data_IF_077380387217
#
_entry.id   IF_077380387217
#
_cell.length_a   1.000
_cell.length_b   1.000
_cell.length_c   1.000
_cell.angle_alpha   90.00
_cell.angle_beta   90.00
_cell.angle_gamma   90.00
#
_symmetry.space_group_name_H-M   'P 1'
#
loop_
_entity.id
_entity.type
_entity.pdbx_description
1 polymer ?
#
# COMPACT_ATOMS: atom_id res chain seq x y z
N UNK A 1 -9.29 -33.78 13.52
CA UNK A 1 -9.92 -32.87 13.54
C UNK A 1 -9.18 -31.58 14.51
N UNK A 2 -8.16 -30.48 13.89
CA UNK A 2 -8.43 -29.26 13.37
C UNK A 2 -8.88 -28.31 14.99
N UNK A 3 -8.14 -27.81 15.48
CA UNK A 3 -8.29 -26.61 16.29
C UNK A 3 -6.77 -26.15 16.43
N UNK A 4 -6.89 -25.10 16.10
CA UNK A 4 -5.92 -23.67 16.65
C UNK A 4 -6.12 -22.62 15.87
N UNK A 5 -7.55 -22.01 15.75
CA UNK A 5 -8.09 -20.78 14.96
C UNK A 5 -6.67 -19.60 15.84
N UNK A 6 -6.01 -19.50 15.20
CA UNK A 6 -4.77 -18.01 15.58
C UNK A 6 -5.13 -17.00 15.10
N UNK A 7 -6.26 -16.73 15.66
CA UNK A 7 -6.86 -14.91 15.80
C UNK A 7 -5.55 -14.61 15.88
N UNK A 8 -4.39 -14.03 15.02
CA UNK A 8 -3.21 -13.54 14.90
C UNK A 8 -3.11 -12.22 15.71
N UNK A 9 -2.67 -12.16 16.58
CA UNK A 9 -2.19 -10.68 17.18
C UNK A 9 -2.43 -9.54 16.39
N UNK A 10 -3.23 -9.23 16.29
CA UNK A 10 -3.32 -7.44 16.14
C UNK A 10 -2.42 -6.61 16.88
N UNK A 11 -1.21 -7.30 16.60
CA UNK A 11 -0.29 -6.33 16.99
C UNK A 11 0.22 -4.92 15.93
N UNK A 12 -0.32 -3.79 16.43
CA UNK A 12 -0.05 -2.65 15.53
C UNK A 12 0.50 -1.77 16.37
N UNK A 13 2.22 -1.94 16.44
CA UNK A 13 2.79 -0.65 16.58
C UNK A 13 3.30 -0.07 15.26
N UNK A 14 2.51 -1.06 13.99
CA UNK A 14 3.04 -0.29 12.99
C UNK A 14 2.81 1.21 11.77
N UNK A 15 4.02 1.81 11.70
CA UNK A 15 3.45 2.84 10.80
C UNK A 15 2.99 2.64 9.37
N UNK A 16 1.46 4.05 9.40
CA UNK A 16 0.59 3.35 9.00
C UNK A 16 0.49 5.05 8.38
N UNK A 17 0.58 4.97 6.80
CA UNK A 17 0.27 5.74 6.06
C UNK A 17 -1.00 6.27 4.95
N UNK A 18 -1.74 7.01 5.01
CA UNK A 18 -2.90 6.60 3.79
C UNK A 18 -2.83 7.65 2.65
N UNK A 19 -2.24 7.27 1.34
CA UNK A 19 -1.61 7.50 0.30
C UNK A 19 -3.49 8.19 -0.79
N UNK A 20 -3.51 9.71 -0.90
CA UNK A 20 -4.49 9.74 -1.90
C UNK A 20 -4.04 9.96 -3.22
N UNK A 21 -4.72 9.42 -3.81
CA UNK A 21 -4.30 8.70 -5.00
C UNK A 21 -5.26 9.77 -5.96
N UNK A 22 -6.03 10.23 -5.70
CA UNK A 22 -7.40 10.83 -6.66
C UNK A 22 -6.90 11.49 -7.34
N UNK A 23 -5.93 12.71 -7.38
CA UNK A 23 -5.24 13.41 -7.89
C UNK A 23 -3.87 13.15 -9.06
N UNK A 24 -3.62 11.84 -8.75
CA UNK A 24 -2.82 11.21 -9.76
C UNK A 24 -3.02 11.25 -11.24
N UNK A 25 -2.01 11.03 -12.51
CA UNK A 25 -2.77 10.71 -13.22
C UNK A 25 -3.18 9.32 -13.66
N UNK A 26 -4.08 9.05 -14.28
CA UNK A 26 -4.54 7.16 -14.88
C UNK A 26 -3.29 6.44 -14.98
N UNK A 27 -2.10 6.88 -15.79
CA UNK A 27 -1.15 5.94 -16.18
C UNK A 27 -0.68 5.86 -14.35
N UNK A 28 -0.55 6.68 -12.95
CA UNK A 28 0.47 6.67 -12.42
C UNK A 28 -0.63 5.43 -11.68
N UNK A 29 -2.06 5.99 -11.25
CA UNK A 29 -2.81 5.12 -10.73
C UNK A 29 -2.92 3.64 -11.07
N UNK A 30 -3.21 3.28 -12.62
CA UNK A 30 -2.98 1.89 -13.16
C UNK A 30 -1.74 1.36 -12.43
N UNK A 31 -0.47 2.28 -12.54
CA UNK A 31 0.58 1.16 -12.15
C UNK A 31 0.49 1.19 -10.44
N UNK A 32 0.25 2.13 -9.75
CA UNK A 32 0.24 1.26 -8.04
C UNK A 32 -1.05 0.78 -7.85
N UNK A 33 -2.27 0.44 -8.83
CA UNK A 33 -2.98 -0.62 -8.22
C UNK A 33 -2.79 -1.95 -9.11
N UNK A 34 -1.97 -2.49 -9.91
CA UNK A 34 -1.14 -3.59 -10.60
C UNK A 34 -0.79 -4.28 -9.62
N UNK A 35 -1.53 -5.01 -9.35
CA UNK A 35 -1.47 -6.67 -8.79
C UNK A 35 -0.04 -6.49 -8.28
N UNK A 36 1.05 -6.50 -9.72
CA UNK A 36 2.45 -7.18 -9.18
C UNK A 36 3.35 -5.96 -8.48
N UNK A 37 2.60 -4.60 -8.74
CA UNK A 37 3.58 -3.60 -8.03
C UNK A 37 3.12 -3.40 -6.47
N UNK A 38 1.91 -4.10 -6.46
CA UNK A 38 1.08 -4.25 -4.60
C UNK A 38 2.00 -5.13 -4.18
N UNK A 39 2.14 -6.07 -4.65
CA UNK A 39 3.27 -7.54 -4.59
C UNK A 39 4.68 -7.22 -3.96
N UNK A 40 5.03 -6.54 -5.46
CA UNK A 40 6.64 -5.59 -4.99
C UNK A 40 6.66 -4.67 -3.66
N UNK A 41 5.52 -3.93 -3.15
CA UNK A 41 5.89 -3.35 -2.35
C UNK A 41 5.59 -4.12 -0.92
N UNK A 42 4.82 -4.81 -1.23
CA UNK A 42 4.58 -5.74 0.47
C UNK A 42 5.94 -6.62 0.32
N UNK A 43 6.69 -7.42 -0.53
CA UNK A 43 8.09 -8.27 -0.38
C UNK A 43 8.82 -7.21 0.26
N UNK A 44 8.83 -6.32 -1.11
CA UNK A 44 10.13 -5.91 -0.78
C UNK A 44 10.82 -4.90 0.24
N UNK A 45 9.22 -4.57 1.14
CA UNK A 45 9.64 -3.55 1.95
C UNK A 45 9.17 -4.37 3.45
N UNK A 46 8.55 -4.98 3.21
CA UNK A 46 7.76 -6.03 4.55
C UNK A 46 6.63 -4.94 4.94
N UNK A 47 5.60 -4.45 4.14
CA UNK A 47 4.72 -3.78 4.32
C UNK A 47 3.67 -4.52 3.66
N UNK A 48 2.34 -3.87 4.11
CA UNK A 48 1.16 -4.17 3.71
C UNK A 48 0.34 -2.93 2.96
N UNK A 49 0.18 -3.34 1.82
CA UNK A 49 -0.49 -2.20 0.84
C UNK A 49 -2.28 -2.57 0.70
N UNK A 50 -3.09 -2.08 1.65
CA UNK A 50 -4.89 -1.86 1.15
C UNK A 50 -5.38 -1.50 0.07
N UNK A 51 -5.37 -1.98 -1.19
CA UNK A 51 -6.41 -1.45 -2.29
C UNK A 51 -7.46 -0.43 -1.81
N UNK A 52 -7.90 0.45 -2.11
CA UNK A 52 -9.21 1.33 -2.17
C UNK A 52 -10.28 0.38 -2.42
N UNK A 53 -11.61 0.50 -1.30
CA UNK A 53 -12.56 -0.50 -1.84
C UNK A 53 -13.27 0.41 -3.21
N UNK A 54 -14.31 -0.55 -3.75
CA UNK A 54 -14.82 0.13 -4.93
C UNK A 54 -15.90 0.66 -4.14
N UNK A 55 -15.87 1.23 -3.25
CA UNK A 55 -16.78 1.99 -2.46
C UNK A 55 -17.37 3.32 -3.63
N UNK A 56 -18.40 3.39 -4.49
CA UNK A 56 -18.95 4.40 -5.46
C UNK A 56 -19.04 5.56 -4.46
N UNK A 57 -17.83 6.35 -4.50
CA UNK A 57 -18.21 8.32 -3.79
C UNK A 57 -16.92 8.18 -2.79
N UNK A 58 -16.15 6.99 -2.39
CA UNK A 58 -14.80 7.39 -1.86
C UNK A 58 -13.73 7.66 -2.43
N UNK A 59 -12.87 8.17 -1.81
CA UNK A 59 -11.91 9.12 -2.22
C UNK A 59 -10.50 8.13 -2.88
N UNK A 60 -10.08 7.57 -4.21
CA UNK A 60 -9.60 6.75 -4.14
C UNK A 60 -7.87 6.84 -3.10
N UNK A 61 -7.79 5.76 -2.30
CA UNK A 61 -6.67 6.02 -1.44
C UNK A 61 -6.03 4.72 -1.22
N UNK A 62 -5.02 4.68 -1.13
CA UNK A 62 -4.06 3.29 -0.73
C UNK A 62 -3.98 3.10 0.83
N UNK A 63 -3.78 2.81 1.29
CA UNK A 63 -3.25 2.17 2.45
C UNK A 63 -1.91 1.48 2.64
N UNK A 64 -0.56 2.24 3.55
CA UNK A 64 0.44 1.75 3.21
C UNK A 64 0.72 1.03 4.79
N UNK A 65 0.88 -0.12 5.46
CA UNK A 65 1.27 -0.32 7.06
C UNK A 65 2.79 -1.03 6.64
N UNK A 66 3.36 -0.53 7.61
CA UNK A 66 4.62 -1.37 7.39
C UNK A 66 4.92 -1.80 9.50
N UNK A 67 6.14 -2.55 9.24
CA UNK A 67 6.15 -2.65 11.01
C UNK A 67 7.21 -1.84 11.25
N UNK A 68 8.06 -1.40 10.45
CA UNK A 68 8.89 -0.07 10.97
C UNK A 68 8.81 1.25 10.57
N UNK A 69 9.16 2.09 10.87
CA UNK A 69 8.97 3.87 10.06
C UNK A 69 9.99 3.93 9.02
N UNK A 70 11.62 3.26 8.97
CA UNK A 70 12.39 3.04 8.10
C UNK A 70 11.72 2.53 6.30
N UNK A 71 10.67 1.29 7.21
CA UNK A 71 10.74 0.21 5.52
C UNK A 71 9.05 0.90 5.36
N UNK A 72 8.46 1.70 5.82
CA UNK A 72 7.31 2.98 5.39
C UNK A 72 8.50 4.25 4.62
N UNK A 73 9.41 4.63 4.94
CA UNK A 73 9.76 5.95 4.43
C UNK A 73 10.54 5.22 3.31
N UNK A 74 11.20 3.92 2.79
CA UNK A 74 12.00 3.84 1.75
C UNK A 74 10.57 2.96 0.65
N UNK A 75 9.41 2.41 1.16
CA UNK A 75 8.11 2.08 0.64
C UNK A 75 7.85 3.35 0.01
N UNK A 76 7.49 4.55 0.39
CA UNK A 76 7.16 6.24 0.32
C UNK A 76 7.58 6.72 -0.67
N UNK A 77 9.46 6.44 -0.43
CA UNK A 77 9.97 7.16 -1.71
C UNK A 77 9.99 6.16 -3.36
N UNK A 78 10.28 4.79 -2.66
CA UNK A 78 9.87 3.65 -4.05
C UNK A 78 8.41 4.44 -4.63
N UNK A 79 7.33 4.48 -3.94
CA UNK A 79 5.71 5.16 -4.53
C UNK A 79 6.14 6.22 -5.46
N UNK A 80 6.58 6.80 -4.62
CA UNK A 80 6.81 8.66 -5.34
C UNK A 80 7.60 8.65 -6.37
N UNK A 81 9.12 8.06 -6.84
CA UNK A 81 9.15 7.46 -7.88
C UNK A 81 8.52 7.05 -9.02
N UNK A 82 8.26 6.45 -8.50
CA UNK A 82 7.09 5.38 -9.27
C UNK A 82 5.92 6.03 -9.89
N UNK A 83 5.45 6.68 -9.24
CA UNK A 83 4.30 7.99 -9.59
C UNK A 83 5.12 9.32 -10.45
N UNK A 84 6.23 9.27 -10.55
CA UNK A 84 7.43 10.17 -10.85
C UNK A 84 7.27 10.19 -12.60
N UNK A 85 8.05 8.62 -12.65
CA UNK A 85 8.43 8.42 -13.83
C UNK A 85 6.59 7.99 -14.65
N UNK A 86 5.69 7.48 -14.09
CA UNK A 86 4.52 7.14 -14.80
C UNK A 86 4.15 8.58 -15.58
N UNK A 87 4.20 9.93 -14.81
CA UNK A 87 3.74 10.76 -15.49
C UNK A 87 4.41 11.60 -16.32
N UNK A 88 6.07 11.10 -16.77
CA UNK A 88 6.64 11.57 -17.44
C UNK A 88 6.22 11.40 -18.88
#
# INVERSE_FOLDING_TARGET
VRTAAVLGICDLPGAQVVLDISNLSASAKRQLLKAQTIEYLSQAFDTTVLRPGESKGEKLQITIIAKTRGALDNCLAHVSNLVAEADM
#
